data_IF_515388689152
#
_entry.id   IF_515388689152
#
_cell.length_a   1.000
_cell.length_b   1.000
_cell.length_c   1.000
_cell.angle_alpha   90.00
_cell.angle_beta   90.00
_cell.angle_gamma   90.00
#
_symmetry.space_group_name_H-M   'P 1'
#
loop_
_entity.id
_entity.type
_entity.pdbx_description
1 polymer ?
#
# COMPACT_ATOMS: atom_id res chain seq x y z
N UNK A 1 14.73 -5.01 -6.13
CA UNK A 1 15.12 -4.87 -4.40
C UNK A 1 14.19 -5.85 -3.74
N UNK A 2 14.90 -6.82 -3.13
CA UNK A 2 13.80 -7.93 -2.15
C UNK A 2 13.42 -7.09 -1.20
N UNK A 3 11.86 -7.85 -0.98
CA UNK A 3 11.09 -7.64 -0.06
C UNK A 3 11.83 -7.35 1.10
N UNK A 4 11.48 -6.10 2.31
CA UNK A 4 12.33 -5.69 3.43
C UNK A 4 10.67 -5.61 4.46
N UNK A 5 11.00 -6.83 5.45
CA UNK A 5 10.03 -5.89 6.78
C UNK A 5 10.91 -4.81 7.01
N UNK A 6 10.15 -3.68 7.97
CA UNK A 6 9.76 -2.22 8.38
C UNK A 6 9.45 -2.01 9.72
N UNK A 7 9.73 -1.31 10.62
CA UNK A 7 9.35 -1.34 11.66
C UNK A 7 9.18 0.50 11.52
N UNK A 8 7.98 1.37 11.87
CA UNK A 8 7.97 2.67 11.96
C UNK A 8 6.69 3.33 12.80
N UNK A 9 7.39 4.23 13.76
CA UNK A 9 6.30 4.95 15.14
C UNK A 9 5.41 5.02 14.36
N UNK A 10 4.15 4.53 14.33
CA UNK A 10 2.62 5.14 14.21
C UNK A 10 2.17 6.15 14.99
N UNK A 11 2.42 6.41 16.82
CA UNK A 11 2.06 7.31 17.51
C UNK A 11 2.42 8.72 17.16
N UNK A 12 3.35 9.04 16.32
CA UNK A 12 3.73 10.07 16.49
C UNK A 12 3.33 10.54 14.69
N UNK A 13 2.41 10.12 14.31
CA UNK A 13 1.31 10.52 13.28
C UNK A 13 0.21 11.35 13.50
N UNK A 14 0.70 12.82 13.60
CA UNK A 14 -0.84 14.07 13.73
C UNK A 14 -2.30 13.32 13.47
N UNK A 15 -2.27 13.19 12.04
CA UNK A 15 -3.89 13.00 11.43
C UNK A 15 -4.17 11.15 11.62
N UNK A 16 -5.44 11.67 11.80
CA UNK A 16 -6.57 10.58 12.25
C UNK A 16 -7.10 9.69 11.00
N UNK A 17 -6.34 8.92 10.88
CA UNK A 17 -6.56 7.95 9.38
C UNK A 17 -7.77 7.29 9.60
N UNK A 18 -8.47 7.32 10.98
CA UNK A 18 -10.15 6.70 11.41
C UNK A 18 -11.02 7.27 11.14
N UNK A 19 -10.83 8.63 10.66
CA UNK A 19 -11.86 9.59 10.20
C UNK A 19 -11.89 9.10 8.92
N UNK A 20 -10.58 8.77 7.97
CA UNK A 20 -10.56 8.89 6.66
C UNK A 20 -11.91 8.27 5.39
N UNK A 21 -12.36 6.93 5.92
CA UNK A 21 -13.79 6.26 5.10
C UNK A 21 -14.39 7.52 5.03
N UNK A 22 -14.94 8.62 5.91
CA UNK A 22 -15.77 9.72 5.75
C UNK A 22 -15.36 10.65 4.92
N UNK A 23 -14.58 10.61 4.73
CA UNK A 23 -13.64 11.79 4.01
C UNK A 23 -14.00 12.09 2.68
N UNK A 24 -14.36 12.92 1.55
CA UNK A 24 -14.86 12.80 0.13
C UNK A 24 -13.61 12.90 -0.54
N UNK A 25 -12.42 12.82 -0.04
CA UNK A 25 -11.20 12.74 -0.66
C UNK A 25 -10.65 10.93 -1.01
N UNK A 26 -11.66 10.27 -0.60
CA UNK A 26 -11.45 9.12 -0.75
C UNK A 26 -11.84 8.77 -1.97
N UNK A 27 -10.89 7.97 -2.72
CA UNK A 27 -10.68 7.52 -3.83
C UNK A 27 -10.86 5.99 -3.60
N UNK A 28 -11.94 5.36 -4.90
CA UNK A 28 -11.89 3.78 -4.93
C UNK A 28 -11.34 3.71 -6.12
N UNK A 29 -10.12 2.55 -5.78
CA UNK A 29 -8.98 1.59 -6.71
C UNK A 29 -10.22 1.08 -7.89
N UNK A 30 -9.98 1.31 -9.00
CA UNK A 30 -10.75 0.41 -10.12
C UNK A 30 -9.63 -0.42 -10.65
N UNK A 31 -10.17 -1.72 -11.28
CA UNK A 31 -10.02 -3.05 -11.89
C UNK A 31 -9.04 -2.92 -12.98
N UNK A 32 -9.27 -1.53 -14.01
CA UNK A 32 -8.44 -0.84 -14.90
C UNK A 32 -6.78 -0.72 -14.44
N UNK A 33 -6.52 -0.02 -13.09
CA UNK A 33 -4.91 0.05 -12.59
C UNK A 33 -4.29 -1.97 -12.40
N UNK A 34 -5.30 -2.51 -12.43
CA UNK A 34 -4.51 -3.67 -12.21
C UNK A 34 -4.19 -4.71 -12.89
N UNK A 35 -4.29 -3.75 -14.21
CA UNK A 35 -4.09 -5.40 -15.51
C UNK A 35 -2.99 -5.39 -15.81
N UNK A 36 -1.65 -4.51 -15.11
CA UNK A 36 -0.49 -4.50 -16.32
C UNK A 36 0.46 -5.83 -15.67
N UNK A 37 -0.15 -6.85 -14.64
CA UNK A 37 0.27 -8.27 -14.43
C UNK A 37 -0.36 -9.18 -15.18
N UNK A 38 -1.40 -9.00 -16.16
CA UNK A 38 -1.89 -9.59 -16.68
C UNK A 38 -1.94 -9.42 -18.31
N UNK A 39 -0.89 -10.00 -18.95
CA UNK A 39 -0.52 -10.01 -20.52
C UNK A 39 -2.37 -9.92 -21.52
N UNK A 40 -3.18 -10.89 -21.48
CA UNK A 40 -4.18 -11.21 -21.63
C UNK A 40 -5.47 -12.03 -21.41
N UNK A 41 -5.31 -12.06 -19.90
CA UNK A 41 -6.65 -12.87 -19.46
C UNK A 41 -7.67 -11.90 -18.75
N UNK A 42 -8.71 -12.13 -18.95
CA UNK A 42 -9.30 -11.52 -18.33
C UNK A 42 -9.34 -11.97 -16.43
N UNK A 43 -9.62 -10.62 -15.81
CA UNK A 43 -10.00 -11.18 -14.33
C UNK A 43 -11.31 -12.07 -14.17
N UNK A 44 -10.89 -13.23 -12.97
CA UNK A 44 -12.60 -14.25 -13.16
C UNK A 44 -13.91 -13.27 -12.93
N UNK A 45 -14.85 -13.46 -13.86
CA UNK A 45 -16.40 -12.73 -13.65
C UNK A 45 -16.24 -12.55 -12.26
N UNK A 46 -16.24 -13.54 -11.30
CA UNK A 46 -16.03 -13.12 -9.29
C UNK A 46 -15.35 -12.08 -8.96
N UNK A 47 -14.04 -11.80 -9.53
CA UNK A 47 -13.23 -10.05 -9.77
C UNK A 47 -14.11 -9.32 -10.65
N UNK A 48 -14.72 -7.86 -9.29
CA UNK A 48 -15.50 -7.14 -9.38
C UNK A 48 -15.50 -5.89 -8.95
N UNK A 49 -15.21 -4.51 -9.56
CA UNK A 49 -14.67 -3.21 -8.63
C UNK A 49 -15.58 -3.22 -7.62
N UNK A 50 -16.17 -4.10 -7.14
CA UNK A 50 -17.39 -4.00 -5.63
C UNK A 50 -16.03 -4.72 -4.11
N UNK A 51 -15.74 -5.99 -4.95
CA UNK A 51 -15.02 -6.66 -3.87
C UNK A 51 -13.30 -6.01 -4.16
N UNK A 52 -12.89 -5.71 -4.97
CA UNK A 52 -11.33 -4.97 -5.52
C UNK A 52 -11.35 -3.50 -5.16
N UNK A 53 -12.37 -2.76 -4.66
CA UNK A 53 -12.22 -1.43 -3.97
C UNK A 53 -11.78 -1.38 -2.68
N UNK A 54 -10.72 -0.29 -2.90
CA UNK A 54 -10.29 0.11 -1.14
C UNK A 54 -10.49 1.87 -1.42
N UNK A 55 -10.44 2.27 -0.78
CA UNK A 55 -10.76 3.47 -0.01
C UNK A 55 -9.15 4.45 0.15
N UNK A 56 -8.83 5.25 -0.77
CA UNK A 56 -7.82 5.76 -0.37
C UNK A 56 -7.71 7.28 -0.12
N UNK A 57 -6.99 7.55 0.38
CA UNK A 57 -6.90 9.20 0.99
C UNK A 57 -5.38 9.21 0.83
N UNK A 58 -5.12 10.52 -0.19
CA UNK A 58 -4.02 11.00 -0.06
C UNK A 58 -3.36 12.06 0.83
N UNK A 59 -1.92 12.46 0.95
CA UNK A 59 -1.85 13.22 2.34
C UNK A 59 -0.37 14.47 1.61
N UNK A 60 -0.62 15.52 1.73
CA UNK A 60 0.15 16.41 1.38
C UNK A 60 1.12 16.93 2.46
N UNK A 61 2.00 17.47 2.52
CA UNK A 61 3.24 17.78 3.06
C UNK A 61 2.42 18.94 4.10
N UNK A 62 1.55 19.41 4.41
CA UNK A 62 0.81 19.89 5.23
C UNK A 62 -0.21 19.57 6.03
N UNK A 63 -0.39 18.00 5.96
CA UNK A 63 -1.17 17.16 6.77
C UNK A 63 0.23 16.07 7.21
N UNK A 64 1.21 16.01 6.75
CA UNK A 64 2.02 14.62 7.19
C UNK A 64 3.44 14.79 6.91
N UNK A 65 4.29 14.97 7.71
CA UNK A 65 5.67 14.92 7.86
C UNK A 65 6.60 14.20 7.35
N UNK A 66 6.70 14.65 5.88
CA UNK A 66 7.09 13.04 4.35
C UNK A 66 8.50 12.85 4.74
N UNK A 67 9.06 14.38 5.24
CA UNK A 67 10.90 14.00 5.97
C UNK A 67 10.74 13.44 7.29
N UNK A 68 10.27 13.35 8.54
CA UNK A 68 10.43 12.62 9.59
C UNK A 68 9.76 10.90 8.79
N UNK A 69 8.58 10.51 8.00
CA UNK A 69 8.38 9.33 7.54
C UNK A 69 9.92 8.68 6.62
N UNK A 70 10.15 9.48 6.05
CA UNK A 70 11.29 9.54 5.28
C UNK A 70 12.39 8.86 5.58
N UNK A 71 13.01 9.64 6.48
CA UNK A 71 14.22 9.28 7.37
C UNK A 71 14.02 7.55 8.41
N UNK A 72 12.90 7.51 8.63
CA UNK A 72 12.86 6.15 10.00
C UNK A 72 12.61 5.33 8.46
N UNK A 73 12.22 5.93 7.15
CA UNK A 73 12.21 4.25 5.97
C UNK A 73 13.34 4.18 5.22
N UNK A 74 14.35 5.36 5.19
CA UNK A 74 15.41 5.21 4.55
C UNK A 74 14.72 5.64 3.09
N UNK A 75 13.83 6.31 2.59
CA UNK A 75 13.50 6.76 1.35
C UNK A 75 12.78 8.53 1.28
N UNK A 76 13.35 9.14 0.24
CA UNK A 76 12.91 10.15 -0.44
C UNK A 76 11.49 10.26 -0.54
N UNK A 77 10.73 10.58 0.41
CA UNK A 77 9.12 10.29 0.24
C UNK A 77 8.18 11.42 -0.98
N UNK A 78 7.23 10.87 -1.90
CA UNK A 78 6.88 11.41 -2.72
C UNK A 78 5.08 11.63 -2.78
N UNK A 79 4.71 10.57 -2.13
CA UNK A 79 3.31 10.32 -1.93
C UNK A 79 3.60 9.88 -0.52
N UNK A 80 2.21 10.13 0.46
CA UNK A 80 1.87 9.36 1.57
C UNK A 80 0.03 9.18 1.73
N UNK A 81 -0.36 7.86 2.02
CA UNK A 81 -1.76 8.04 1.77
C UNK A 81 -2.20 7.00 3.02
N UNK A 82 -3.51 6.88 2.92
CA UNK A 82 -4.07 6.19 4.11
C UNK A 82 -4.67 5.26 3.35
N UNK A 83 -4.97 3.97 3.70
CA UNK A 83 -6.14 2.59 2.72
C UNK A 83 -7.07 2.17 3.79
N UNK A 84 -8.08 2.18 3.33
CA UNK A 84 -9.02 1.29 3.94
C UNK A 84 -9.53 0.26 3.27
N UNK A 85 -9.35 -1.37 3.92
CA UNK A 85 -9.46 -2.54 3.30
C UNK A 85 -11.19 -2.87 4.39
N UNK A 86 -12.53 -2.48 3.58
CA UNK A 86 -13.58 -3.23 4.40
C UNK A 86 -13.55 -4.43 4.15
N UNK A 87 -14.24 -5.52 5.26
CA UNK A 87 -14.55 -6.79 5.25
C UNK A 87 -15.34 -7.25 3.80
N UNK A 88 -14.21 -8.50 2.88
CA UNK A 88 -14.51 -8.47 1.84
C UNK A 88 -14.02 -8.16 0.56
N UNK A 89 -12.94 -7.24 1.23
CA UNK A 89 -12.43 -6.37 0.00
C UNK A 89 -10.88 -7.14 -0.34
N UNK A 90 -10.64 -7.16 -1.55
CA UNK A 90 -9.13 -7.77 -1.66
C UNK A 90 -8.54 -6.60 -3.22
N UNK A 91 -7.13 -6.74 -3.44
CA UNK A 91 -6.35 -6.08 -4.56
C UNK A 91 -5.72 -7.66 -4.70
N UNK A 92 -6.12 -7.80 -6.61
CA UNK A 92 -5.81 -9.14 -6.50
C UNK A 92 -4.31 -8.87 -7.03
N UNK A 93 -3.55 -9.93 -7.54
CA UNK A 93 -2.15 -10.08 -7.55
C UNK A 93 -2.11 -8.83 -8.56
N UNK A 94 -1.10 -8.11 -8.27
CA UNK A 94 -0.91 -6.73 -9.07
C UNK A 94 0.96 -6.29 -8.83
N UNK A 95 1.56 -5.90 -9.78
CA UNK A 95 2.58 -4.65 -9.63
C UNK A 95 2.20 -3.25 -9.43
N UNK A 96 2.96 -2.72 -8.14
CA UNK A 96 2.56 -1.01 -8.32
C UNK A 96 3.25 -0.55 -9.68
N UNK A 97 2.60 0.39 -10.18
CA UNK A 97 2.55 1.02 -11.28
C UNK A 97 3.55 2.77 -11.09
N UNK A 98 3.39 2.63 -9.64
CA UNK A 98 4.26 4.64 -9.36
C UNK A 98 3.31 5.53 -10.37
N UNK A 99 2.34 4.92 -10.35
CA UNK A 99 1.80 6.29 -11.34
C UNK A 99 2.25 7.79 -11.14
N UNK A 100 2.08 8.02 -9.64
CA UNK A 100 1.94 9.37 -9.27
C UNK A 100 3.48 10.04 -9.45
N UNK A 101 4.21 8.83 -8.72
CA UNK A 101 6.19 9.26 -8.80
C UNK A 101 6.17 9.43 -10.90
N UNK A 102 5.81 8.93 -11.49
CA UNK A 102 6.63 8.58 -13.03
C UNK A 102 5.72 9.85 -13.24
N UNK A 103 4.37 10.22 -12.88
CA UNK A 103 4.49 11.47 -13.87
C UNK A 103 5.15 12.76 -13.10
N UNK A 104 5.56 12.60 -12.31
CA UNK A 104 5.96 14.37 -11.20
C UNK A 104 7.67 14.11 -11.88
N UNK A 105 8.61 12.55 -12.10
CA UNK A 105 9.89 12.57 -11.97
C UNK A 105 9.49 11.59 -13.60
N UNK A 106 9.28 12.20 -14.36
CA UNK A 106 9.74 10.83 -15.58
C UNK A 106 10.95 10.20 -15.99
N UNK A 107 11.86 11.30 -15.68
CA UNK A 107 13.48 11.03 -15.93
C UNK A 107 14.48 10.24 -14.69
N UNK A 108 13.93 10.12 -13.36
CA UNK A 108 13.89 9.70 -12.59
C UNK A 108 14.54 8.40 -12.60
N UNK A 109 15.38 7.81 -12.40
CA UNK A 109 16.02 6.53 -12.88
C UNK A 109 16.41 5.85 -10.94
N UNK A 110 16.34 6.68 -10.30
CA UNK A 110 16.57 6.17 -9.06
C UNK A 110 15.32 5.06 -8.44
N UNK A 111 15.68 3.84 -7.24
CA UNK A 111 15.19 2.52 -7.24
C UNK A 111 13.70 3.11 -6.63
N UNK A 112 12.30 3.11 -7.27
CA UNK A 112 11.14 3.67 -6.45
C UNK A 112 10.54 2.29 -5.86
N UNK A 113 10.27 2.81 -4.79
CA UNK A 113 9.41 1.99 -3.65
C UNK A 113 8.23 2.39 -3.36
N UNK A 114 7.96 1.59 -2.54
CA UNK A 114 6.65 1.60 -1.92
C UNK A 114 6.69 0.75 -0.16
N UNK A 115 6.51 1.60 0.57
CA UNK A 115 6.42 0.91 1.73
C UNK A 115 5.06 0.76 2.29
N UNK A 116 4.00 -0.12 2.72
CA UNK A 116 2.66 -0.76 2.97
C UNK A 116 3.02 -0.95 4.72
N UNK A 117 2.34 0.26 5.93
CA UNK A 117 3.14 0.30 6.85
C UNK A 117 1.06 -0.16 7.58
N UNK A 118 1.00 -1.15 8.44
CA UNK A 118 0.13 -1.37 9.56
C UNK A 118 -0.10 -0.24 10.17
N UNK A 119 -1.38 -0.09 10.44
CA UNK A 119 -1.62 1.21 11.26
C UNK A 119 -2.48 0.41 12.71
N UNK A 120 -2.73 -0.58 13.06
CA UNK A 120 -3.47 -1.23 13.71
C UNK A 120 -2.84 -2.50 13.89
N UNK A 121 -3.26 -3.43 14.93
CA UNK A 121 -2.46 -4.76 15.28
C UNK A 121 -3.02 -5.40 14.37
N UNK A 122 -2.50 -6.13 14.10
CA UNK A 122 -3.17 -7.21 13.05
C UNK A 122 -4.55 -8.17 13.71
N UNK A 123 -5.50 -8.61 12.93
CA UNK A 123 -6.93 -8.60 13.03
C UNK A 123 -7.04 -9.93 11.82
N UNK A 124 -7.71 -11.43 12.25
CA UNK A 124 -8.08 -12.61 11.78
C UNK A 124 -8.76 -11.94 10.20
N UNK A 125 -8.08 -12.37 9.68
CA UNK A 125 -8.40 -12.36 7.91
C UNK A 125 -8.28 -11.17 7.35
N UNK A 126 -6.81 -10.25 8.02
CA UNK A 126 -6.26 -9.33 7.29
C UNK A 126 -4.73 -10.14 7.04
N UNK A 127 -4.80 -10.02 5.75
CA UNK A 127 -3.76 -10.75 4.87
C UNK A 127 -2.54 -9.56 3.86
N UNK A 128 -1.54 -9.70 3.58
CA UNK A 128 -0.68 -9.58 2.77
C UNK A 128 0.08 -10.55 2.25
N UNK A 129 0.13 -10.95 0.71
CA UNK A 129 1.15 -11.73 -0.05
C UNK A 129 1.89 -11.06 -0.74
N UNK A 130 2.92 -11.74 -1.30
CA UNK A 130 4.35 -11.06 -1.57
C UNK A 130 4.87 -11.99 -1.97
N UNK A 131 5.16 -11.90 -3.38
CA UNK A 131 6.53 -12.97 -4.36
C UNK A 131 7.66 -12.30 -4.01
N UNK A 132 8.48 -13.67 -2.84
CA UNK A 132 9.93 -13.35 -2.93
C UNK A 132 10.76 -14.04 -3.79
N UNK A 133 11.89 -14.18 -3.41
CA UNK A 133 12.95 -14.95 -4.82
C UNK A 133 12.91 -16.41 -4.30
N UNK A 134 12.29 -16.85 -2.96
CA UNK A 134 12.20 -18.62 -2.78
C UNK A 134 10.52 -18.76 -2.14
N UNK A 135 10.46 -18.06 -3.03
CA UNK A 135 8.29 -18.33 -3.84
C UNK A 135 7.33 -16.98 -3.23
N UNK A 136 5.90 -17.62 -2.63
CA UNK A 136 4.89 -16.44 -2.15
C UNK A 136 5.49 -16.78 -0.45
N UNK A 137 5.24 -15.53 -0.28
CA UNK A 137 5.10 -15.10 1.50
C UNK A 137 4.36 -14.75 2.32
N UNK A 138 3.22 -14.77 3.31
CA UNK A 138 2.41 -13.91 4.07
C UNK A 138 2.37 -13.42 4.93
N UNK A 139 1.84 -12.14 5.04
CA UNK A 139 2.23 -11.70 6.42
C UNK A 139 0.97 -11.28 6.82
N UNK A 140 1.52 -11.96 8.09
CA UNK A 140 -0.12 -12.06 9.18
C UNK A 140 0.64 -11.74 10.76
N UNK A 141 0.13 -11.59 11.58
CA UNK A 141 0.12 -11.13 12.82
C UNK A 141 1.01 -9.87 13.51
N UNK A 142 1.27 -9.07 12.67
CA UNK A 142 2.17 -8.01 12.96
C UNK A 142 1.60 -6.89 13.75
N UNK A 143 2.48 -6.03 14.17
CA UNK A 143 2.42 -5.13 15.18
C UNK A 143 1.79 -3.78 14.28
N UNK A 144 1.04 -2.79 15.01
CA UNK A 144 0.86 -1.20 14.48
C UNK A 144 2.13 -0.92 14.52
N UNK A 145 2.81 -0.09 13.42
CA UNK A 145 3.78 0.09 13.01
C UNK A 145 4.43 -0.87 12.10
N UNK A 146 4.29 -1.74 12.01
CA UNK A 146 5.13 -2.93 11.40
C UNK A 146 4.80 -2.81 9.81
N UNK A 147 5.46 -3.08 8.95
CA UNK A 147 5.36 -3.16 7.51
C UNK A 147 6.09 -3.61 6.19
N UNK A 148 5.61 -3.58 5.38
CA UNK A 148 6.33 -4.00 4.11
C UNK A 148 7.16 -3.05 2.90
N UNK A 149 8.30 -3.20 2.65
CA UNK A 149 8.83 -2.46 1.63
C UNK A 149 9.47 -3.12 0.60
N UNK A 150 8.79 -2.47 -0.72
CA UNK A 150 9.33 -3.17 -2.23
C UNK A 150 9.19 -2.34 -3.23
N UNK A 151 10.05 -3.04 -4.48
CA UNK A 151 10.40 -2.55 -5.48
C UNK A 151 8.88 -2.34 -6.55
N UNK A 152 8.89 -1.82 -7.43
CA UNK A 152 7.70 -1.96 -8.39
C UNK A 152 7.46 -2.91 -9.11
N UNK A 153 8.66 -4.33 -9.01
CA UNK A 153 9.05 -5.42 -9.80
C UNK A 153 8.05 -6.52 -8.53
N UNK A 154 7.50 -6.25 -7.83
CA UNK A 154 7.19 -6.98 -6.50
C UNK A 154 5.65 -7.26 -6.86
N UNK A 155 5.31 -8.47 -7.70
CA UNK A 155 3.93 -9.31 -7.18
C UNK A 155 3.40 -9.92 -5.82
N UNK A 156 2.25 -8.71 -5.50
CA UNK A 156 2.07 -8.66 -4.25
C UNK A 156 0.44 -8.72 -4.45
N UNK A 157 -0.50 -8.72 -2.94
CA UNK A 157 -1.95 -9.35 -3.14
C UNK A 157 -2.44 -8.42 -1.21
N UNK A 158 -3.38 -8.03 -1.58
CA UNK A 158 -3.99 -7.78 -0.33
C UNK A 158 -5.71 -7.39 -0.36
N UNK A 159 -5.82 -8.45 1.04
CA UNK A 159 -6.95 -8.89 1.27
C UNK A 159 -7.09 -8.54 2.76
N UNK A 160 -8.49 -8.45 3.08
CA UNK A 160 -9.10 -8.39 4.04
C UNK A 160 -10.37 -8.99 4.37
N UNK A 161 -10.51 -10.74 4.57
CA UNK A 161 -11.26 -11.66 4.45
C UNK A 161 -11.71 -11.82 6.17
N UNK A 162 -11.59 -10.53 6.93
CA UNK A 162 -11.88 -10.66 8.27
C UNK A 162 -13.74 -10.08 8.38
N UNK A 163 -13.43 -9.40 9.37
CA UNK A 163 -14.66 -8.90 9.90
C UNK A 163 -14.26 -7.58 10.30
N UNK A 164 -13.79 -6.83 10.73
CA UNK A 164 -13.07 -5.49 10.75
C UNK A 164 -12.46 -5.03 9.43
N UNK A 165 -12.61 -3.38 9.61
CA UNK A 165 -12.03 -2.56 8.85
C UNK A 165 -10.18 -3.01 8.56
N UNK A 166 -9.78 -3.28 7.60
CA UNK A 166 -8.22 -3.19 7.85
C UNK A 166 -7.31 -1.73 7.22
N UNK A 167 -6.73 -0.95 8.03
CA UNK A 167 -5.96 0.19 7.57
C UNK A 167 -4.50 -0.20 7.63
N UNK A 168 -3.86 0.72 5.94
CA UNK A 168 -2.78 0.32 5.91
C UNK A 168 -2.33 1.60 5.66
N UNK A 169 -0.98 2.58 5.85
CA UNK A 169 -0.84 3.63 5.23
C UNK A 169 0.30 2.76 4.52
N UNK A 170 0.28 3.80 3.04
CA UNK A 170 1.00 3.73 1.98
C UNK A 170 1.87 5.26 1.84
N UNK A 171 3.02 4.13 1.84
CA UNK A 171 4.23 5.47 1.61
C UNK A 171 5.01 5.08 0.36
N UNK A 172 5.33 6.07 -0.43
CA UNK A 172 5.85 5.87 -2.24
C UNK A 172 7.21 6.85 -2.57
N UNK A 173 7.99 6.65 -3.17
CA UNK A 173 9.07 7.33 -2.94
C UNK A 173 10.30 6.79 -3.51
N UNK A 174 11.48 7.26 -3.50
CA UNK A 174 12.85 6.59 -4.21
C UNK A 174 13.80 5.89 -2.63
N UNK A 175 14.48 5.27 -2.73
CA UNK A 175 15.10 4.53 -1.91
C UNK A 175 16.62 5.60 -1.87
N UNK A 176 16.72 5.98 -0.66
CA UNK A 176 18.22 7.01 -0.39
C UNK A 176 19.05 6.06 -0.69
N UNK A 177 20.35 6.62 -0.91
CA UNK A 177 21.29 6.07 -1.43
C UNK A 177 22.20 5.40 -0.30
#
# INVERSE_FOLDING_TARGET
>A
MNPKHIHIDVEDFTFTWRAYPESKSCIKHQLNEQRDLRSDDAFPPSVTEHNTGIRQQFFDVDDVDFDYIGNQLGIDVVTVSAILQEPGNFIPIHRDTFYQINKRFPDDERTKVRANVFLEDWQPGHLIQYQAQDGWKTIDNWKAGDGIMWSSDTPHIGANVGLNNKYTMQVSGFLKD
#
